data_IF_764739433111
#
_entry.id   IF_764739433111
#
_cell.length_a   1.000
_cell.length_b   1.000
_cell.length_c   1.000
_cell.angle_alpha   90.00
_cell.angle_beta   90.00
_cell.angle_gamma   90.00
#
_symmetry.space_group_name_H-M   'P 1'
#
loop_
_entity.id
_entity.type
_entity.pdbx_description
1 polymer ?
#
# COMPACT_ATOMS: atom_id res chain seq x y z
N UNK A 1 54.42 -14.87 28.11
CA UNK A 1 53.49 -16.38 27.66
C UNK A 1 52.10 -15.29 28.18
N UNK A 2 51.05 -15.49 27.22
CA UNK A 2 49.70 -15.97 27.40
C UNK A 2 49.33 -14.40 28.27
N UNK A 3 47.59 -14.44 27.58
CA UNK A 3 46.82 -15.16 27.37
C UNK A 3 46.34 -13.71 26.76
N UNK A 4 45.84 -13.19 25.09
CA UNK A 4 44.53 -12.69 24.70
C UNK A 4 43.46 -13.27 25.28
N UNK A 5 42.71 -12.88 26.22
CA UNK A 5 41.14 -13.05 26.02
C UNK A 5 40.18 -12.02 25.43
N UNK A 6 39.92 -11.82 24.41
CA UNK A 6 39.17 -10.74 23.25
C UNK A 6 37.75 -11.74 24.13
N UNK A 7 36.81 -10.87 24.45
CA UNK A 7 35.72 -10.74 24.99
C UNK A 7 34.15 -10.18 23.53
N UNK A 8 34.51 -10.73 22.70
CA UNK A 8 33.84 -10.41 21.32
C UNK A 8 32.29 -11.08 21.81
N UNK A 9 31.57 -10.19 22.48
CA UNK A 9 29.86 -10.64 22.49
C UNK A 9 29.51 -10.27 21.16
N UNK A 10 28.85 -11.45 20.25
CA UNK A 10 27.93 -11.46 19.62
C UNK A 10 26.86 -10.29 19.68
N UNK A 11 26.47 -9.12 18.74
CA UNK A 11 25.23 -8.57 18.51
C UNK A 11 24.56 -9.67 17.46
N UNK A 12 23.73 -10.60 17.91
CA UNK A 12 22.72 -11.16 17.84
C UNK A 12 21.85 -10.21 17.19
N UNK A 13 22.08 -10.10 15.40
CA UNK A 13 21.26 -9.59 14.59
C UNK A 13 20.17 -10.26 14.28
N UNK A 14 18.61 -9.86 15.27
CA UNK A 14 17.23 -10.59 15.20
C UNK A 14 17.06 -10.36 13.31
N UNK A 15 17.05 -11.53 13.51
CA UNK A 15 16.28 -11.67 11.51
C UNK A 15 15.19 -11.23 11.59
N UNK A 16 15.56 -9.64 10.55
CA UNK A 16 14.37 -9.19 10.09
C UNK A 16 12.80 -9.80 9.29
N UNK A 17 12.01 -9.99 10.21
CA UNK A 17 10.81 -10.96 9.84
C UNK A 17 10.46 -10.15 8.16
N UNK A 18 10.64 -10.56 7.27
CA UNK A 18 10.20 -10.08 5.78
C UNK A 18 8.73 -9.85 6.48
N UNK A 19 8.30 -8.82 6.02
CA UNK A 19 6.58 -8.46 5.91
C UNK A 19 5.56 -9.62 5.33
N UNK A 20 4.88 -10.31 5.69
CA UNK A 20 4.13 -10.81 4.79
C UNK A 20 2.90 -10.65 3.53
N UNK A 21 3.66 -9.88 3.29
CA UNK A 21 2.45 -8.87 2.43
C UNK A 21 3.12 -8.76 1.00
N UNK A 22 2.52 -9.17 -0.09
CA UNK A 22 2.40 -9.28 -1.49
C UNK A 22 2.35 -8.16 -2.13
N UNK A 23 2.97 -7.52 -2.80
CA UNK A 23 2.61 -6.29 -3.61
C UNK A 23 2.94 -6.58 -5.15
N UNK A 24 2.17 -6.50 -5.85
CA UNK A 24 2.20 -6.80 -7.40
C UNK A 24 1.73 -5.45 -7.75
N UNK A 25 2.33 -4.60 -8.63
CA UNK A 25 2.52 -3.66 -9.88
C UNK A 25 2.14 -4.15 -11.53
N UNK A 26 1.33 -4.34 -12.00
CA UNK A 26 0.81 -4.49 -13.40
C UNK A 26 0.52 -3.00 -13.92
N UNK A 27 1.43 -2.53 -14.89
CA UNK A 27 1.25 -1.61 -15.57
C UNK A 27 0.95 -1.54 -16.95
N UNK A 28 0.11 -0.76 -17.47
CA UNK A 28 0.29 -0.41 -18.96
C UNK A 28 -0.50 0.92 -19.15
N UNK A 29 -0.07 1.42 -20.36
CA UNK A 29 -0.66 3.07 -20.49
C UNK A 29 -1.92 3.16 -20.49
N UNK A 30 -2.76 2.16 -20.43
CA UNK A 30 -4.39 2.96 -20.81
C UNK A 30 -4.68 2.14 -19.26
N UNK A 31 -3.71 1.79 -18.82
CA UNK A 31 -4.75 1.03 -17.14
C UNK A 31 -3.34 0.36 -16.35
N UNK A 32 -3.76 0.81 -14.66
CA UNK A 32 -2.43 0.29 -14.24
C UNK A 32 -3.54 -0.75 -12.91
N UNK A 33 -3.31 -1.95 -12.09
CA UNK A 33 -3.48 -2.73 -11.86
C UNK A 33 -2.28 -2.81 -10.39
N UNK A 34 -2.47 -2.08 -9.10
CA UNK A 34 -1.90 -2.55 -8.04
C UNK A 34 -2.54 -3.51 -7.24
N UNK A 35 -2.50 -4.54 -6.56
CA UNK A 35 -2.29 -5.82 -6.18
C UNK A 35 -1.81 -6.12 -4.56
N UNK A 36 -2.63 -6.05 -3.50
CA UNK A 36 -1.61 -6.32 -2.44
C UNK A 36 -2.41 -7.37 -1.59
N UNK A 37 -1.61 -8.44 -1.45
CA UNK A 37 -1.93 -9.59 -0.03
C UNK A 37 -1.49 -9.85 0.82
N UNK A 38 -2.56 -9.38 1.96
CA UNK A 38 -1.20 -9.25 3.40
C UNK A 38 -1.97 -10.81 4.54
N UNK A 39 -0.97 -11.36 4.69
CA UNK A 39 -1.41 -12.47 6.02
C UNK A 39 -2.05 -11.78 7.07
N UNK A 40 -2.86 -12.49 7.62
CA UNK A 40 -3.51 -12.39 8.99
C UNK A 40 -5.33 -12.35 9.01
N UNK A 41 -5.74 -12.16 9.98
CA UNK A 41 -7.04 -12.22 9.85
C UNK A 41 -7.41 -10.62 10.00
N UNK A 42 -6.73 -9.54 10.23
CA UNK A 42 -6.70 -8.47 9.70
C UNK A 42 -5.76 -7.37 9.15
N UNK A 43 -5.83 -7.16 7.94
CA UNK A 43 -5.17 -6.13 7.39
C UNK A 43 -4.49 -4.93 7.34
N UNK A 44 -3.43 -4.74 7.18
CA UNK A 44 -3.12 -3.53 7.61
C UNK A 44 -4.04 -2.51 6.42
N UNK A 45 -3.68 -2.61 6.06
CA UNK A 45 -4.58 -1.75 4.42
C UNK A 45 -6.25 -1.36 4.67
N UNK A 46 -6.57 -2.72 5.27
CA UNK A 46 -8.09 -2.50 6.09
C UNK A 46 -8.70 -1.57 6.93
N UNK A 47 -7.26 -1.83 8.12
CA UNK A 47 -7.26 -1.23 9.60
C UNK A 47 -7.02 0.25 9.07
N UNK A 48 -5.84 0.45 8.41
CA UNK A 48 -6.14 1.91 8.03
C UNK A 48 -7.44 2.85 6.86
N UNK A 49 -7.42 1.94 5.94
CA UNK A 49 -9.19 2.03 5.68
C UNK A 49 -10.30 2.14 6.55
N UNK A 50 -10.72 1.28 7.87
CA UNK A 50 -11.27 1.04 8.74
C UNK A 50 -10.96 2.99 9.35
N UNK A 51 -10.10 3.47 9.90
CA UNK A 51 -9.80 4.38 10.13
C UNK A 51 -9.83 5.80 9.84
N UNK A 52 -10.06 5.34 8.43
CA UNK A 52 -10.40 6.47 7.87
C UNK A 52 -11.82 6.60 7.34
N UNK A 53 -13.07 5.09 8.31
CA UNK A 53 -14.08 5.31 8.33
C UNK A 53 -14.98 4.52 7.05
N UNK A 54 -13.91 3.54 6.41
CA UNK A 54 -14.32 2.50 5.67
C UNK A 54 -15.25 1.42 6.18
N UNK A 55 -16.38 1.10 5.30
CA UNK A 55 -17.13 -0.21 5.71
C UNK A 55 -16.69 -1.50 5.88
N UNK A 56 -16.87 -2.56 6.17
CA UNK A 56 -16.21 -3.97 6.62
C UNK A 56 -15.70 -4.34 4.97
N UNK A 57 -16.77 -4.31 4.25
CA UNK A 57 -16.99 -4.62 2.68
C UNK A 57 -16.07 -3.23 1.63
N UNK A 58 -15.11 -3.03 1.58
CA UNK A 58 -14.33 -1.72 1.23
C UNK A 58 -14.47 -2.29 -0.65
N UNK A 59 -15.85 -0.94 -0.76
CA UNK A 59 -15.38 -0.67 -2.40
C UNK A 59 -15.50 0.77 -2.63
N UNK A 60 -14.08 1.13 -2.81
CA UNK A 60 -13.85 2.68 -2.94
C UNK A 60 -14.04 2.92 -4.72
N UNK A 61 -14.89 4.48 -5.26
CA UNK A 61 -14.70 4.31 -6.55
C UNK A 61 -14.68 5.98 -6.33
N UNK A 62 -13.96 6.93 -7.41
CA UNK A 62 -13.98 8.09 -7.19
C UNK A 62 -15.07 8.54 -8.47
N UNK A 63 -15.22 9.77 -8.50
CA UNK A 63 -16.22 10.09 -8.93
C UNK A 63 -16.03 10.15 -10.41
N UNK A 64 -15.04 10.06 -11.38
CA UNK A 64 -14.66 10.05 -12.20
C UNK A 64 -14.73 8.72 -12.85
N UNK A 65 -14.31 7.51 -12.15
CA UNK A 65 -14.18 6.24 -11.94
C UNK A 65 -12.65 5.91 -12.46
N UNK A 66 -11.84 7.26 -12.31
CA UNK A 66 -9.83 6.42 -12.71
C UNK A 66 -9.91 6.10 -11.65
N UNK A 67 -10.60 6.02 -9.98
CA UNK A 67 -9.83 5.53 -9.10
C UNK A 67 -11.10 4.32 -8.41
N UNK A 68 -10.30 3.09 -8.54
CA UNK A 68 -11.30 2.05 -8.31
C UNK A 68 -10.30 0.77 -7.29
N UNK A 69 -10.99 0.86 -6.10
CA UNK A 69 -9.88 -0.14 -4.96
C UNK A 69 -11.20 -1.27 -4.50
N UNK A 70 -11.10 -2.33 -4.39
CA UNK A 70 -11.40 -3.44 -3.51
C UNK A 70 -11.01 -4.10 -3.13
N UNK A 71 -11.41 -4.38 -1.63
CA UNK A 71 -10.20 -5.08 -0.95
C UNK A 71 -11.81 -6.31 -0.29
N UNK A 72 -11.33 -7.72 -0.50
CA UNK A 72 -11.46 -8.96 0.32
C UNK A 72 -10.79 -9.33 0.92
N UNK A 73 -11.68 -10.15 2.24
CA UNK A 73 -10.94 -11.04 3.13
C UNK A 73 -11.63 -12.08 3.03
N UNK A 74 -10.72 -13.37 2.98
CA UNK A 74 -10.52 -14.64 3.46
C UNK A 74 -10.10 -15.04 5.23
N UNK A 75 -10.12 -16.58 5.37
CA UNK A 75 -9.76 -16.68 6.87
C UNK A 75 -8.18 -16.41 6.76
N UNK A 76 -7.55 -16.36 6.43
CA UNK A 76 -6.03 -16.49 6.24
C UNK A 76 -5.03 -15.50 5.84
N UNK A 77 -5.90 -15.00 5.08
CA UNK A 77 -5.43 -13.41 4.26
C UNK A 77 -6.70 -12.24 3.74
N UNK A 78 -6.05 -11.09 3.73
CA UNK A 78 -6.91 -10.41 3.07
C UNK A 78 -5.99 -9.25 1.33
N UNK A 79 -6.96 -9.12 0.60
CA UNK A 79 -6.52 -8.96 -0.61
C UNK A 79 -7.26 -7.35 -1.23
N UNK A 80 -6.51 -6.44 -1.69
CA UNK A 80 -6.78 -5.49 -2.04
C UNK A 80 -6.09 -5.02 -3.44
N UNK A 81 -7.03 -4.73 -4.21
CA UNK A 81 -6.73 -4.80 -5.81
C UNK A 81 -7.48 -3.02 -5.52
N UNK A 82 -6.19 -2.84 -6.84
CA UNK A 82 -6.57 -0.81 -6.97
C UNK A 82 -6.68 -0.88 -8.16
N UNK A 83 -7.64 -0.45 -9.30
CA UNK A 83 -7.35 -0.26 -10.39
C UNK A 83 -7.65 1.16 -10.94
N UNK A 84 -6.61 1.59 -11.61
CA UNK A 84 -6.11 3.25 -11.99
C UNK A 84 -6.02 3.32 -13.38
N UNK A 85 -7.36 4.48 -13.92
CA UNK A 85 -7.11 4.73 -15.70
C UNK A 85 -6.52 6.54 -15.55
N UNK A 86 -6.54 6.13 -16.91
CA UNK A 86 -5.85 8.21 -17.10
C UNK A 86 -7.18 9.06 -17.01
N UNK A 87 -6.95 9.90 -16.08
CA UNK A 87 -7.27 10.97 -15.68
C UNK A 87 -6.88 12.50 -15.14
N UNK A 88 -7.54 13.51 -15.08
CA UNK A 88 -6.56 15.06 -14.19
C UNK A 88 -6.04 14.09 -12.76
N UNK A 89 -6.75 13.25 -12.14
CA UNK A 89 -6.42 12.79 -10.78
C UNK A 89 -5.64 11.56 -10.56
N UNK A 90 -4.97 10.76 -11.98
CA UNK A 90 -4.46 10.00 -12.22
C UNK A 90 -3.19 10.66 -13.24
N UNK A 91 -2.06 10.67 -12.78
CA UNK A 91 -0.85 10.67 -13.77
C UNK A 91 -0.02 9.64 -13.47
N UNK A 92 0.55 9.75 -15.21
CA UNK A 92 1.26 7.86 -15.54
C UNK A 92 2.71 8.66 -15.79
N UNK A 93 4.21 8.12 -15.38
CA UNK A 93 4.92 8.48 -15.57
C UNK A 93 6.47 7.48 -16.07
N UNK A 94 6.86 7.26 -16.59
CA UNK A 94 7.57 5.94 -16.72
C UNK A 94 7.52 4.77 -15.24
N UNK A 95 6.53 3.54 -15.48
CA UNK A 95 6.12 2.58 -14.52
C UNK A 95 5.90 3.23 -12.99
N UNK A 96 5.44 4.49 -12.69
CA UNK A 96 5.12 4.84 -11.98
C UNK A 96 3.59 6.03 -12.33
N UNK A 97 2.97 5.70 -11.31
CA UNK A 97 1.69 6.35 -11.17
C UNK A 97 1.56 7.13 -9.79
N UNK A 98 0.89 8.56 -9.92
CA UNK A 98 0.46 9.43 -9.12
C UNK A 98 -1.26 9.45 -9.11
N UNK A 99 -1.82 9.16 -7.91
CA UNK A 99 -3.44 9.63 -8.15
C UNK A 99 -3.57 10.33 -6.56
N UNK A 100 -4.20 11.42 -6.92
CA UNK A 100 -4.47 12.82 -5.70
C UNK A 100 -6.40 12.57 -5.67
N UNK A 101 -6.74 11.84 -5.13
CA UNK A 101 -8.32 12.00 -4.95
C UNK A 101 -8.76 12.13 -3.91
N UNK A 102 -9.49 13.13 -3.46
CA UNK A 102 -10.65 14.11 -2.62
C UNK A 102 -10.95 12.78 -2.16
N UNK A 103 -10.84 12.89 -0.34
CA UNK A 103 -11.54 11.85 0.04
C UNK A 103 -12.95 11.80 0.22
N UNK A 104 -13.86 12.61 0.40
CA UNK A 104 -14.73 12.83 -0.47
C UNK A 104 -15.67 12.13 -0.91
N UNK A 105 -14.35 12.38 -2.35
CA UNK A 105 -15.41 11.14 -3.70
C UNK A 105 -15.01 9.74 -3.05
N UNK A 106 -14.11 9.45 -2.04
CA UNK A 106 -14.25 8.26 -1.50
C UNK A 106 -15.51 7.96 -0.65
N UNK A 107 -16.25 8.50 -0.12
CA UNK A 107 -16.67 8.45 1.46
C UNK A 107 -15.95 8.27 2.38
N UNK A 108 -14.46 8.83 2.58
CA UNK A 108 -13.66 8.63 3.60
C UNK A 108 -13.75 10.06 4.43
N UNK A 109 -13.49 9.95 5.58
CA UNK A 109 -13.34 10.51 6.39
C UNK A 109 -11.75 11.58 6.20
N UNK A 110 -11.83 12.91 6.85
CA UNK A 110 -10.22 13.03 7.13
C UNK A 110 -10.30 12.94 8.57
N UNK A 111 -8.93 12.51 8.87
CA UNK A 111 -8.60 11.86 10.05
C UNK A 111 -7.19 12.78 10.58
N UNK A 112 -6.73 13.42 9.70
CA UNK A 112 -5.59 13.93 9.56
C UNK A 112 -4.28 13.06 8.89
N UNK A 113 -2.71 13.78 8.76
CA UNK A 113 -2.55 12.68 8.02
C UNK A 113 -2.01 11.35 8.54
N UNK A 114 -1.71 10.81 7.77
CA UNK A 114 -1.17 9.07 8.16
C UNK A 114 -1.26 8.70 6.72
N UNK A 115 0.14 7.80 6.81
CA UNK A 115 0.60 7.21 5.95
C UNK A 115 0.44 5.32 5.85
N UNK A 116 0.61 4.57 4.55
CA UNK A 116 0.68 3.16 5.07
C UNK A 116 1.59 3.01 3.87
N UNK A 117 3.15 2.16 3.75
CA UNK A 117 3.99 2.06 2.84
C UNK A 117 3.54 0.61 2.64
N UNK A 118 3.84 0.03 1.19
CA UNK A 118 4.15 -1.47 1.08
C UNK A 118 5.64 -1.22 -0.18
N UNK A 119 6.07 -2.81 0.09
CA UNK A 119 7.54 -2.89 -1.04
C UNK A 119 7.78 -4.35 -0.96
N UNK A 120 7.55 -4.88 -2.42
CA UNK A 120 7.71 -5.93 -3.10
C UNK A 120 9.38 -6.48 -2.30
N UNK A 121 9.80 -8.03 -2.44
CA UNK A 121 11.03 -8.21 -2.68
C UNK A 121 11.47 -8.11 -3.96
N UNK A 122 10.46 -7.61 -4.97
CA UNK A 122 10.99 -7.60 -6.95
C UNK A 122 11.47 -5.93 -7.12
N UNK A 123 10.81 -5.21 -5.59
CA UNK A 123 11.41 -3.69 -5.81
C UNK A 123 10.18 -2.73 -6.14
N UNK A 124 8.64 -3.50 -6.16
CA UNK A 124 7.35 -2.88 -6.56
C UNK A 124 7.23 -2.42 -5.43
N UNK A 125 6.73 -0.57 -5.11
CA UNK A 125 6.24 -0.03 -3.90
C UNK A 125 5.28 0.15 -4.00
N UNK A 126 4.34 0.77 -3.15
CA UNK A 126 3.23 1.47 -3.17
C UNK A 126 3.11 2.16 -1.73
N UNK A 127 2.82 2.94 -1.77
CA UNK A 127 2.73 4.77 -0.86
C UNK A 127 1.46 4.68 -0.86
N UNK A 128 0.71 5.17 0.46
CA UNK A 128 -0.92 5.92 -0.05
C UNK A 128 -0.68 6.89 1.36
N UNK A 129 -0.70 8.18 0.97
CA UNK A 129 -0.60 9.19 2.51
C UNK A 129 -2.00 9.87 2.72
N UNK A 130 -2.47 10.11 3.54
CA UNK A 130 -3.78 10.86 3.60
C UNK A 130 -2.92 12.59 4.14
N UNK A 131 -3.45 13.37 3.36
CA UNK A 131 -3.35 14.56 3.90
C UNK A 131 -4.01 15.70 3.22
N UNK A 132 -4.68 16.87 4.36
CA UNK A 132 -5.16 18.01 4.10
C UNK A 132 -6.59 17.53 3.18
N UNK A 133 -7.17 16.34 3.27
CA UNK A 133 -8.31 15.39 2.65
C UNK A 133 -8.17 14.83 1.56
N UNK A 134 -7.14 14.62 1.26
CA UNK A 134 -6.65 14.10 -0.20
C UNK A 134 -5.75 12.69 0.31
N UNK A 135 -6.45 12.07 -0.63
CA UNK A 135 -5.37 10.37 -0.94
C UNK A 135 -4.28 10.49 -1.99
N UNK A 136 -3.08 10.89 -1.59
CA UNK A 136 -1.98 10.84 -2.43
C UNK A 136 -1.70 9.41 -2.43
N UNK A 137 -1.82 8.52 -3.49
CA UNK A 137 -1.63 6.90 -3.93
C UNK A 137 -0.28 7.23 -4.80
N UNK A 138 0.91 6.54 -4.70
CA UNK A 138 2.29 6.55 -5.52
C UNK A 138 2.37 5.21 -5.69
N UNK A 139 2.05 4.42 -6.66
CA UNK A 139 2.83 3.10 -6.99
C UNK A 139 4.04 3.20 -7.95
N UNK A 140 4.85 2.22 -7.88
CA UNK A 140 5.82 2.17 -8.72
C UNK A 140 6.27 0.63 -9.34
N UNK A 141 6.74 0.18 -10.40
CA UNK A 141 7.38 -1.04 -10.48
C UNK A 141 8.53 -0.45 -11.06
N UNK A 142 9.77 -1.78 -10.27
CA UNK A 142 10.87 -1.74 -10.13
C UNK A 142 11.44 -1.98 -11.36
N UNK A 143 11.16 -2.99 -12.47
CA UNK A 143 11.54 -3.32 -13.95
C UNK A 143 10.62 -3.49 -14.99
#
# INVERSE_FOLDING_TARGET
MKLLFSLLIALTTLPAVAANDALGVFYTPQKTVVMITQGGVQSRLQQWLKYLGAKQDVQLVSKDKSFNMSCVRDVSTARCQFRLLPSDLVRYNDKKIEAHIPLQELGLNDKGSVEIPFASANGDRLDMIVSDGILHFYASKAR
#
